data_IF_455030679612
#
_entry.id   IF_455030679612
#
_cell.length_a   1.000
_cell.length_b   1.000
_cell.length_c   1.000
_cell.angle_alpha   90.00
_cell.angle_beta   90.00
_cell.angle_gamma   90.00
#
_symmetry.space_group_name_H-M   'P 1'
#
loop_
_entity.id
_entity.type
_entity.pdbx_description
1 polymer ?
#
# COMPACT_ATOMS: atom_id res chain seq x y z
N UNK A 1 3.17 7.14 15.30
CA UNK A 1 2.86 6.65 14.15
C UNK A 1 3.93 7.49 12.96
N UNK A 2 4.36 8.28 13.48
CA UNK A 2 5.87 8.47 12.35
C UNK A 2 6.65 7.53 12.13
N UNK A 3 6.89 7.03 13.78
CA UNK A 3 8.05 5.71 13.76
C UNK A 3 7.66 4.56 12.63
N UNK A 4 6.92 4.27 13.29
CA UNK A 4 5.93 2.80 12.43
C UNK A 4 6.52 2.93 10.55
N UNK A 5 6.18 4.42 9.92
CA UNK A 5 6.22 5.12 8.79
C UNK A 5 7.71 4.60 8.69
N UNK A 6 8.46 5.05 9.08
CA UNK A 6 9.94 4.96 8.88
C UNK A 6 10.81 3.71 8.68
N UNK A 7 10.02 2.97 9.81
CA UNK A 7 10.69 1.19 9.77
C UNK A 7 9.82 0.96 8.23
N UNK A 8 8.79 0.80 7.73
CA UNK A 8 7.96 0.67 7.09
C UNK A 8 8.77 0.99 5.52
N UNK A 9 9.89 1.95 5.72
CA UNK A 9 10.18 2.93 3.96
C UNK A 9 11.68 1.96 4.25
N UNK A 10 12.17 1.43 5.36
CA UNK A 10 13.51 0.61 5.71
C UNK A 10 12.89 -0.47 4.54
N UNK A 11 12.25 -1.26 5.30
CA UNK A 11 11.42 -2.21 4.97
C UNK A 11 11.31 -2.88 3.37
N UNK A 12 10.66 -1.06 2.42
CA UNK A 12 10.67 -1.75 1.59
C UNK A 12 11.72 -0.94 0.63
N UNK A 13 12.86 -0.07 0.93
CA UNK A 13 13.94 -0.02 0.83
C UNK A 13 14.74 -1.41 0.45
N UNK A 14 14.60 -2.27 1.41
CA UNK A 14 15.43 -3.42 1.59
C UNK A 14 15.01 -4.15 0.85
N UNK A 15 13.27 -4.23 0.69
CA UNK A 15 12.33 -5.11 -0.32
C UNK A 15 11.11 -4.71 -0.72
N UNK A 16 11.70 -4.16 -1.88
CA UNK A 16 10.60 -3.23 -2.58
C UNK A 16 9.39 -4.48 -3.23
N UNK A 17 9.39 -5.76 -3.06
CA UNK A 17 8.36 -6.30 -3.09
C UNK A 17 7.40 -7.25 -2.14
N UNK A 18 8.00 -6.45 -0.79
CA UNK A 18 7.06 -6.61 0.47
C UNK A 18 6.06 -6.09 0.79
N UNK A 19 4.63 -7.01 0.22
CA UNK A 19 3.54 -6.07 0.10
C UNK A 19 2.84 -5.97 1.50
N UNK A 20 3.36 -6.37 2.46
CA UNK A 20 2.82 -6.61 4.00
C UNK A 20 3.24 -5.03 4.59
N UNK A 21 4.62 -4.98 4.19
CA UNK A 21 5.06 -3.39 4.78
C UNK A 21 4.45 -2.67 4.07
N UNK A 22 3.62 -2.32 2.36
CA UNK A 22 3.39 -1.44 2.00
C UNK A 22 1.78 -1.38 2.83
N UNK A 23 1.03 -2.50 3.10
CA UNK A 23 -0.46 -2.47 3.59
C UNK A 23 0.10 -1.57 4.98
N UNK A 24 1.07 -2.40 5.90
CA UNK A 24 1.10 -1.93 7.30
C UNK A 24 1.69 -0.42 7.31
N UNK A 25 2.41 0.30 6.23
CA UNK A 25 2.52 1.75 6.35
C UNK A 25 1.42 2.63 5.81
N UNK A 26 0.55 1.65 5.10
CA UNK A 26 -0.80 2.36 4.71
C UNK A 26 -1.64 2.61 5.96
N UNK A 27 -1.77 1.67 6.41
CA UNK A 27 -2.51 1.46 7.78
C UNK A 27 -2.12 3.10 8.61
N UNK A 28 -0.68 2.95 8.91
CA UNK A 28 -0.65 3.82 9.49
C UNK A 28 -0.47 5.40 9.12
N UNK A 29 -0.83 5.47 7.76
CA UNK A 29 -1.24 6.46 7.22
C UNK A 29 -2.60 7.26 7.08
N UNK A 30 -3.88 5.84 7.08
CA UNK A 30 -4.97 6.03 7.36
C UNK A 30 -5.33 6.40 8.90
N UNK A 31 -4.30 5.72 9.98
CA UNK A 31 -4.51 6.71 11.24
C UNK A 31 -4.06 7.73 11.62
N UNK A 32 -3.32 8.02 10.84
CA UNK A 32 -2.43 9.90 10.65
C UNK A 32 -3.98 10.66 9.92
N UNK A 33 -4.44 10.34 9.18
CA UNK A 33 -4.96 11.03 8.09
C UNK A 33 -5.22 11.40 6.84
N UNK A 34 -3.81 10.77 6.31
CA UNK A 34 -3.10 10.62 5.49
C UNK A 34 -3.96 9.86 4.41
N UNK A 35 -5.08 10.03 3.71
CA UNK A 35 -6.06 9.03 3.12
C UNK A 35 -5.23 8.79 1.44
N UNK A 36 -4.65 9.58 1.34
CA UNK A 36 -4.48 9.48 -0.07
C UNK A 36 -2.82 9.14 -0.47
N UNK A 37 -2.55 8.86 0.98
CA UNK A 37 -1.15 8.28 0.73
C UNK A 37 -1.34 6.74 1.00
N UNK A 38 -2.41 6.36 2.17
CA UNK A 38 -2.66 4.92 2.49
C UNK A 38 -3.19 4.28 1.29
N UNK A 39 -3.84 5.24 0.21
CA UNK A 39 -4.24 4.52 -0.90
C UNK A 39 -3.51 4.08 -1.56
N UNK A 40 -2.55 4.45 -1.84
CA UNK A 40 -1.43 4.66 -2.56
C UNK A 40 -0.58 3.22 -2.42
N UNK A 41 -0.22 3.23 -0.68
CA UNK A 41 0.06 2.07 -0.30
C UNK A 41 -0.32 0.81 -0.25
N UNK A 42 -1.83 1.01 -0.16
CA UNK A 42 -3.10 -0.20 -0.39
C UNK A 42 -2.82 -0.65 -1.78
N UNK A 43 -2.63 0.29 -3.15
CA UNK A 43 -2.34 -0.13 -4.36
C UNK A 43 -2.01 -1.11 -4.23
N UNK A 44 0.01 -0.47 -3.90
CA UNK A 44 0.94 -0.95 -4.28
C UNK A 44 1.18 -2.85 -3.51
N UNK A 45 0.24 -2.87 -2.11
CA UNK A 45 0.64 -4.19 -1.88
C UNK A 45 -0.86 -4.71 -2.37
N UNK A 46 -1.57 -4.41 -3.00
CA UNK A 46 -2.73 -5.12 -3.99
C UNK A 46 -1.96 -5.45 -5.40
N UNK A 47 -1.19 -4.57 -5.86
CA UNK A 47 -0.57 -5.25 -6.98
C UNK A 47 0.58 -6.62 -6.73
N UNK A 48 1.10 -6.21 -5.57
CA UNK A 48 2.00 -7.27 -4.82
C UNK A 48 1.45 -8.55 -4.45
N UNK A 49 -0.03 -8.50 -4.83
CA UNK A 49 -0.83 -9.87 -4.66
C UNK A 49 -1.46 -9.91 -3.30
N UNK A 50 -1.12 -9.13 -2.60
CA UNK A 50 -2.03 -8.74 -1.05
C UNK A 50 -3.28 -8.63 -0.98
N UNK A 51 -4.10 -9.31 -0.94
CA UNK A 51 -5.55 -9.88 -1.24
C UNK A 51 -6.29 -8.86 -0.30
N UNK A 52 -5.88 -8.75 1.02
CA UNK A 52 -6.23 -7.81 1.95
C UNK A 52 -6.18 -6.79 1.77
N UNK A 53 -5.18 -6.20 0.99
CA UNK A 53 -5.16 -4.82 0.95
C UNK A 53 -5.69 -4.65 -0.16
N UNK A 54 -5.85 -5.27 -1.56
CA UNK A 54 -6.86 -5.00 -2.55
C UNK A 54 -8.87 -4.82 -1.61
N UNK A 55 -8.68 -5.58 -0.76
CA UNK A 55 -10.08 -4.99 -0.36
C UNK A 55 -9.96 -4.32 0.73
N UNK A 56 -9.26 -3.61 1.42
CA UNK A 56 -8.81 -2.43 2.57
C UNK A 56 -9.21 -1.08 1.17
N UNK A 57 -8.62 -1.03 0.18
CA UNK A 57 -8.73 -0.23 -0.74
C UNK A 57 -10.20 -0.47 -1.69
N UNK A 58 -10.49 -1.45 -1.91
CA UNK A 58 -12.26 -1.41 -2.47
C UNK A 58 -12.79 -0.80 -1.11
N UNK A 59 -12.73 -0.60 -0.38
CA UNK A 59 -13.90 0.37 0.70
C UNK A 59 -13.23 1.89 0.79
N UNK A 60 -12.09 2.00 0.79
CA UNK A 60 -11.53 3.72 0.68
C UNK A 60 -12.00 4.18 -0.42
N UNK A 61 -11.64 3.66 -1.93
CA UNK A 61 -12.25 4.23 -3.04
C UNK A 61 -13.29 3.98 -3.65
N UNK A 62 -14.26 3.16 -3.34
CA UNK A 62 -15.17 2.39 -3.62
C UNK A 62 -15.11 1.48 -4.89
N UNK A 63 -16.04 1.93 -6.27
CA UNK A 63 -16.00 1.74 -7.40
C UNK A 63 -14.74 2.25 -8.41
N UNK A 64 -14.22 3.16 -7.62
CA UNK A 64 -13.49 4.14 -8.43
C UNK A 64 -11.97 3.18 -9.15
N UNK A 65 -11.70 2.49 -9.66
CA UNK A 65 -10.76 2.35 -10.10
C UNK A 65 -9.42 2.94 -9.88
N UNK A 66 -8.57 2.40 -8.84
CA UNK A 66 -7.38 3.01 -8.48
C UNK A 66 -6.44 2.73 -9.65
N UNK A 67 -5.64 3.65 -10.40
CA UNK A 67 -4.92 4.26 -11.13
C UNK A 67 -4.36 2.55 -11.48
N UNK A 68 -4.42 2.33 -12.64
CA UNK A 68 -4.14 1.12 -13.09
C UNK A 68 -2.27 1.30 -12.64
N UNK A 69 -1.93 1.05 -11.84
CA UNK A 69 -0.51 0.61 -11.40
C UNK A 69 -0.06 -0.45 -12.64
N UNK A 70 0.81 0.22 -13.37
CA UNK A 70 1.77 -0.48 -14.50
C UNK A 70 2.11 -2.63 -14.21
N UNK A 71 1.76 -2.97 -14.79
CA UNK A 71 1.92 -4.66 -14.63
C UNK A 71 3.66 -4.82 -14.63
N UNK A 72 4.20 -5.37 -13.20
CA UNK A 72 5.58 -5.41 -13.73
C UNK A 72 5.95 -6.68 -14.64
N UNK A 73 6.59 -6.10 -15.49
CA UNK A 73 6.99 -6.89 -16.30
C UNK A 73 7.86 -7.61 -15.55
N UNK A 74 7.73 -9.22 -15.86
CA UNK A 74 8.65 -10.22 -15.22
C UNK A 74 9.43 -10.74 -16.67
N UNK A 75 10.58 -10.73 -16.80
CA UNK A 75 11.47 -11.39 -17.40
C UNK A 75 12.57 -12.30 -16.84
#
# INVERSE_FOLDING_TARGET
YNEAVKDFDKTIEINPQYATAFYNRGLAYALSGYTEKSIDDFQKACDLNLKVACKKLKSLVGDRQPKPTMPKQVE
#
